data_IF_252854931264
#
_entry.id   IF_252854931264
#
_cell.length_a   1.000
_cell.length_b   1.000
_cell.length_c   1.000
_cell.angle_alpha   90.00
_cell.angle_beta   90.00
_cell.angle_gamma   90.00
#
_symmetry.space_group_name_H-M   'P 1'
#
loop_
_entity.id
_entity.type
_entity.pdbx_description
1 polymer ?
#
# COMPACT_ATOMS: atom_id res chain seq x y z
N UNK A 1 47.03 28.33 -11.48
CA UNK A 1 46.85 26.74 -12.55
C UNK A 1 46.56 26.06 -11.73
N UNK A 2 47.99 25.55 -11.83
CA UNK A 2 48.36 24.12 -11.29
C UNK A 2 48.00 23.81 -9.85
N UNK A 3 47.75 24.77 -8.89
CA UNK A 3 47.57 24.81 -7.60
C UNK A 3 45.53 24.57 -7.59
N UNK A 4 44.78 24.99 -8.79
CA UNK A 4 43.75 24.83 -8.71
C UNK A 4 43.04 23.52 -9.38
N UNK A 5 43.65 23.47 -10.08
CA UNK A 5 43.54 21.63 -10.82
C UNK A 5 43.50 20.54 -10.33
N UNK A 6 44.31 20.55 -8.55
CA UNK A 6 44.66 20.09 -7.39
C UNK A 6 43.75 20.12 -6.56
N UNK A 7 43.28 20.96 -6.85
CA UNK A 7 42.03 21.11 -5.27
C UNK A 7 40.63 20.45 -6.02
N UNK A 8 40.58 20.62 -6.87
CA UNK A 8 39.44 20.07 -7.66
C UNK A 8 39.54 18.72 -7.84
N UNK A 9 40.42 18.08 -8.63
CA UNK A 9 41.07 16.78 -8.45
C UNK A 9 40.31 16.01 -6.95
N UNK A 10 41.10 16.50 -6.15
CA UNK A 10 40.62 16.14 -4.21
C UNK A 10 39.17 16.29 -4.09
N UNK A 11 38.62 17.59 -4.68
CA UNK A 11 37.07 17.41 -4.12
C UNK A 11 36.25 16.44 -5.43
N UNK A 12 36.48 15.90 -6.36
CA UNK A 12 36.34 14.79 -7.23
C UNK A 12 36.14 12.95 -6.72
N UNK A 13 37.53 13.02 -6.07
CA UNK A 13 37.84 12.07 -5.02
C UNK A 13 36.83 11.76 -4.30
N UNK A 14 36.54 12.85 -3.31
CA UNK A 14 35.67 12.85 -1.99
C UNK A 14 34.54 12.43 -2.15
N UNK A 15 34.01 12.39 -3.65
CA UNK A 15 32.26 12.44 -3.80
C UNK A 15 31.58 10.74 -4.18
N UNK A 16 32.92 9.92 -4.00
CA UNK A 16 32.72 8.46 -4.41
C UNK A 16 32.15 7.61 -3.57
N UNK A 17 31.22 8.10 -2.62
CA UNK A 17 30.64 6.74 -1.66
C UNK A 17 29.67 6.50 -2.11
N UNK A 18 30.09 5.23 -2.64
CA UNK A 18 28.69 4.11 -3.08
C UNK A 18 27.76 4.09 -2.14
N UNK A 19 26.87 5.09 -2.77
CA UNK A 19 25.36 4.51 -1.90
C UNK A 19 24.91 3.57 -2.21
N UNK A 20 25.17 2.02 -1.11
CA UNK A 20 24.91 1.03 -1.22
C UNK A 20 23.73 1.22 0.24
N UNK A 21 22.64 1.12 -0.17
CA UNK A 21 21.14 1.00 0.70
C UNK A 21 21.48 -0.80 1.06
N UNK A 22 21.78 -1.04 2.47
CA UNK A 22 21.56 -2.14 2.66
C UNK A 22 20.19 -2.49 3.17
N UNK A 23 20.28 -3.95 2.94
CA UNK A 23 19.24 -5.00 3.38
C UNK A 23 19.26 -5.54 4.60
N UNK A 24 18.78 -5.30 5.79
CA UNK A 24 18.37 -5.96 7.15
C UNK A 24 17.64 -7.24 6.80
N UNK A 25 17.81 -8.02 7.18
CA UNK A 25 16.72 -9.35 7.47
C UNK A 25 16.29 -9.47 8.86
N UNK A 26 15.33 -9.17 8.53
CA UNK A 26 14.12 -9.48 10.30
C UNK A 26 13.35 -10.45 10.49
N UNK A 27 13.75 -11.57 10.99
CA UNK A 27 13.03 -12.65 11.33
C UNK A 27 12.87 -13.48 12.63
N UNK A 28 11.66 -13.53 13.42
CA UNK A 28 11.44 -13.77 15.01
C UNK A 28 10.92 -14.95 14.79
N UNK A 29 11.34 -15.80 14.10
CA UNK A 29 11.19 -17.25 13.83
C UNK A 29 12.08 -18.11 15.10
N UNK A 30 11.68 -18.70 15.88
CA UNK A 30 13.06 -19.40 16.49
C UNK A 30 13.66 -20.93 15.93
N UNK A 31 15.30 -20.06 16.08
CA UNK A 31 16.26 -20.97 15.68
C UNK A 31 16.77 -20.63 14.51
N UNK A 32 16.36 -19.38 13.46
CA UNK A 32 16.79 -18.50 12.70
C UNK A 32 17.51 -17.72 12.87
N UNK A 33 18.50 -17.77 12.09
CA UNK A 33 19.73 -16.95 12.13
C UNK A 33 19.22 -15.73 11.21
N UNK A 34 19.05 -14.23 11.82
CA UNK A 34 19.05 -13.18 10.74
C UNK A 34 19.60 -12.21 11.22
N UNK A 35 19.55 -10.51 10.47
CA UNK A 35 20.41 -9.84 11.56
C UNK A 35 19.65 -9.47 12.62
N UNK A 36 18.34 -9.61 12.43
CA UNK A 36 17.98 -8.50 13.71
C UNK A 36 16.34 -10.02 14.11
N UNK A 37 15.93 -9.76 15.35
CA UNK A 37 14.78 -10.53 15.23
C UNK A 37 13.33 -9.57 15.83
N UNK A 38 13.72 -8.05 15.89
CA UNK A 38 12.73 -7.03 16.25
C UNK A 38 13.08 -5.91 14.83
N UNK A 39 11.50 -4.78 14.59
CA UNK A 39 11.62 -3.91 13.45
C UNK A 39 12.38 -2.85 14.32
N UNK A 40 12.42 -3.12 15.77
CA UNK A 40 12.76 -1.64 16.33
C UNK A 40 14.46 -1.39 16.46
N UNK A 41 15.21 -2.93 16.58
CA UNK A 41 16.44 -3.05 16.46
C UNK A 41 16.89 -3.19 14.83
N UNK A 42 15.97 -3.49 14.14
CA UNK A 42 16.71 -3.13 13.12
C UNK A 42 16.55 -1.51 12.71
N UNK A 43 15.60 -1.21 12.82
CA UNK A 43 15.38 0.50 12.05
C UNK A 43 16.44 1.11 12.57
N UNK A 44 16.71 1.03 13.97
CA UNK A 44 18.33 1.57 14.99
C UNK A 44 19.22 1.61 14.24
N UNK A 45 19.47 0.43 13.91
CA UNK A 45 20.87 0.43 13.41
C UNK A 45 20.77 0.72 11.90
N UNK A 46 19.82 0.87 11.13
CA UNK A 46 19.43 1.18 9.96
C UNK A 46 20.37 2.12 9.00
N UNK A 47 21.15 2.90 8.17
CA UNK A 47 20.82 3.87 7.91
C UNK A 47 20.01 4.68 7.03
N UNK A 48 19.42 5.97 6.76
CA UNK A 48 19.10 6.34 5.72
C UNK A 48 18.67 5.71 4.73
N UNK A 49 18.18 5.07 3.79
CA UNK A 49 17.46 4.57 2.87
C UNK A 49 17.67 3.20 2.79
N UNK A 50 18.58 2.03 4.11
CA UNK A 50 18.09 0.74 4.13
C UNK A 50 17.00 0.12 3.66
N UNK A 51 17.07 -0.73 3.42
CA UNK A 51 15.66 -1.85 3.54
C UNK A 51 15.70 -2.56 4.55
N UNK A 52 14.36 -2.82 5.25
CA UNK A 52 14.35 -3.95 6.18
C UNK A 52 13.47 -4.67 5.90
N UNK A 53 13.83 -6.58 5.34
CA UNK A 53 13.37 -7.10 4.96
C UNK A 53 12.53 -8.18 5.47
N UNK A 54 11.25 -7.84 6.31
CA UNK A 54 10.27 -8.63 7.11
C UNK A 54 10.18 -10.06 6.38
N UNK A 55 10.76 -11.33 7.15
CA UNK A 55 10.53 -12.14 6.74
C UNK A 55 9.36 -13.12 7.08
N UNK A 56 8.68 -13.57 6.43
CA UNK A 56 7.47 -14.41 6.74
C UNK A 56 7.15 -14.99 8.71
N UNK A 57 6.42 -15.39 9.06
CA UNK A 57 6.16 -15.59 10.57
C UNK A 57 4.83 -16.01 10.69
N UNK A 58 4.75 -16.64 12.02
CA UNK A 58 3.60 -17.45 12.45
C UNK A 58 3.41 -16.30 13.68
N UNK A 59 4.60 -15.64 14.37
CA UNK A 59 4.84 -14.72 15.24
C UNK A 59 4.86 -13.29 15.04
N UNK A 60 3.65 -12.71 15.60
CA UNK A 60 3.44 -11.23 15.17
C UNK A 60 4.31 -10.73 15.48
N UNK A 61 4.78 -9.62 14.57
CA UNK A 61 6.26 -8.56 14.81
C UNK A 61 5.94 -7.22 15.53
N UNK A 62 6.32 -7.17 16.79
CA UNK A 62 5.86 -5.89 17.52
C UNK A 62 5.67 -4.40 16.30
N UNK A 63 5.30 -3.43 16.94
CA UNK A 63 4.93 -2.13 16.41
C UNK A 63 6.46 -1.69 16.13
N UNK A 64 6.77 -0.88 15.21
CA UNK A 64 7.53 0.10 14.16
C UNK A 64 7.56 1.65 14.46
N UNK A 65 8.28 2.38 15.33
CA UNK A 65 8.32 3.68 15.42
C UNK A 65 9.27 3.85 14.31
N UNK A 66 9.06 4.75 13.07
CA UNK A 66 10.07 4.69 11.65
C UNK A 66 9.57 6.33 11.95
N UNK A 67 11.35 6.88 12.14
CA UNK A 67 12.15 8.39 11.91
C UNK A 67 12.99 8.12 11.10
N UNK A 68 12.92 7.33 10.52
CA UNK A 68 13.67 7.04 8.87
C UNK A 68 13.23 6.99 8.00
N UNK A 69 13.97 7.42 6.76
CA UNK A 69 13.65 7.07 5.22
C UNK A 69 14.41 6.06 5.15
N UNK A 70 12.89 4.52 5.22
CA UNK A 70 13.34 3.24 5.05
C UNK A 70 12.46 2.76 3.62
N UNK A 71 13.15 1.78 3.12
CA UNK A 71 11.71 0.88 2.51
C UNK A 71 11.71 -0.39 3.42
N UNK A 72 10.37 -0.75 3.75
CA UNK A 72 10.54 -1.85 4.52
C UNK A 72 9.14 -2.81 3.70
N UNK A 73 9.66 -4.19 3.33
CA UNK A 73 9.06 -5.38 2.38
C UNK A 73 8.78 -6.20 3.36
N UNK A 74 7.82 -6.32 3.09
CA UNK A 74 7.46 -8.24 3.42
C UNK A 74 7.65 -9.17 2.83
N UNK A 75 6.37 -10.30 1.92
CA UNK A 75 6.37 -11.06 1.51
C UNK A 75 5.03 -11.54 0.71
N UNK A 76 4.05 -10.24 1.03
CA UNK A 76 2.58 -10.25 0.49
C UNK A 76 1.78 -10.86 1.36
N UNK A 77 0.22 -11.20 1.11
CA UNK A 77 -0.43 -11.77 1.55
C UNK A 77 -1.61 -12.48 1.17
N UNK A 78 -2.73 -13.52 1.51
CA UNK A 78 -3.57 -14.33 0.92
C UNK A 78 -2.78 -15.49 0.16
N UNK A 79 -1.54 -15.90 0.90
CA UNK A 79 -0.57 -16.89 -0.07
C UNK A 79 -1.20 -18.02 0.04
N UNK A 80 -2.19 -18.57 1.15
CA UNK A 80 -2.51 -19.64 1.33
C UNK A 80 -3.92 -19.97 0.47
N UNK A 81 -4.28 -18.47 -0.58
CA UNK A 81 -5.42 -18.64 -1.69
C UNK A 81 -4.81 -18.64 -2.76
N UNK A 82 -3.95 -17.42 -2.92
CA UNK A 82 -3.37 -17.27 -4.48
C UNK A 82 -1.93 -18.01 -4.45
N UNK A 83 -2.13 -19.93 -4.33
CA UNK A 83 -0.84 -20.69 -4.72
C UNK A 83 0.26 -20.40 -5.74
N UNK A 84 1.41 -20.57 -5.44
CA UNK A 84 2.38 -20.46 -6.23
C UNK A 84 3.38 -19.45 -6.17
N UNK A 85 2.79 -18.37 -5.32
CA UNK A 85 3.71 -17.23 -4.94
C UNK A 85 4.47 -17.12 -4.27
N UNK A 86 4.35 -18.07 -2.97
CA UNK A 86 5.40 -17.84 -2.13
C UNK A 86 5.49 -19.64 -1.56
N UNK A 87 7.56 -19.74 -1.34
CA UNK A 87 7.47 -20.91 -0.83
C UNK A 87 7.38 -20.79 0.49
N UNK A 88 7.42 -19.91 1.25
CA UNK A 88 6.70 -19.99 2.77
C UNK A 88 5.15 -18.91 2.87
N UNK A 89 4.13 -19.73 3.08
CA UNK A 89 3.12 -19.01 2.91
C UNK A 89 2.39 -18.26 3.86
N UNK A 90 3.40 -17.86 5.34
CA UNK A 90 2.80 -17.48 6.36
C UNK A 90 3.34 -16.18 5.78
N UNK A 91 2.97 -14.92 6.19
CA UNK A 91 2.74 -13.32 6.45
C UNK A 91 3.89 -12.79 7.37
N UNK A 92 4.41 -11.87 6.16
CA UNK A 92 5.41 -11.04 7.41
C UNK A 92 4.16 -10.06 7.87
N UNK A 93 3.47 -10.28 8.89
CA UNK A 93 2.37 -9.62 9.92
C UNK A 93 3.40 -8.52 11.05
N UNK A 94 2.75 -7.36 10.96
CA UNK A 94 3.38 -6.40 11.98
C UNK A 94 2.22 -5.64 12.34
N UNK A 95 2.19 -5.51 13.59
CA UNK A 95 1.06 -4.78 14.97
C UNK A 95 1.03 -3.26 14.01
N UNK A 96 1.62 -2.46 14.30
CA UNK A 96 1.77 -1.28 14.29
C UNK A 96 2.76 -0.59 13.35
N UNK A 97 2.69 0.31 12.60
CA UNK A 97 3.43 1.16 11.73
C UNK A 97 3.66 3.08 12.06
N UNK A 98 4.48 3.67 13.27
CA UNK A 98 4.44 4.43 13.47
C UNK A 98 5.38 5.24 12.25
N UNK A 99 4.52 6.21 10.91
CA UNK A 99 5.78 6.98 10.22
C UNK A 99 5.30 8.40 10.68
N UNK A 100 6.84 8.61 11.37
CA UNK A 100 6.83 10.03 12.40
C UNK A 100 8.26 10.99 11.69
N UNK A 101 8.03 12.44 11.73
CA UNK A 101 9.12 13.14 11.36
C UNK A 101 10.41 12.34 11.41
N UNK A 102 11.43 12.53 10.37
CA UNK A 102 12.58 11.89 9.89
C UNK A 102 12.24 10.82 8.71
N UNK A 103 10.95 10.03 8.72
CA UNK A 103 10.41 9.16 7.76
C UNK A 103 10.11 8.90 6.40
N UNK A 104 10.37 11.15 6.34
CA UNK A 104 9.93 11.45 4.83
C UNK A 104 9.97 10.31 3.57
N UNK A 105 10.03 9.90 2.47
CA UNK A 105 10.02 9.62 1.68
C UNK A 105 10.43 7.51 1.95
N UNK A 106 9.71 7.41 3.44
CA UNK A 106 9.39 5.68 3.11
C UNK A 106 8.54 4.97 2.82
N UNK A 107 8.67 3.27 2.38
CA UNK A 107 8.09 3.08 1.47
C UNK A 107 7.94 1.80 2.36
N UNK A 108 6.70 1.27 2.19
CA UNK A 108 6.25 0.39 2.74
C UNK A 108 5.33 -0.20 1.96
N UNK A 109 5.71 -2.03 1.68
CA UNK A 109 5.37 -2.83 1.10
C UNK A 109 5.31 -4.63 1.16
N UNK A 110 3.94 -5.10 0.86
CA UNK A 110 3.64 -6.32 0.91
C UNK A 110 3.66 -7.06 2.33
N UNK A 111 3.04 -5.99 3.42
CA UNK A 111 3.34 -6.54 4.53
C UNK A 111 1.46 -7.15 5.06
N UNK A 112 1.24 -7.75 5.84
CA UNK A 112 -0.12 -7.29 6.83
C UNK A 112 -0.03 -6.51 7.94
N UNK A 113 -0.49 -5.40 8.17
CA UNK A 113 -0.28 -4.71 9.36
C UNK A 113 -1.77 -4.00 9.98
N UNK A 114 -1.78 -4.58 11.12
CA UNK A 114 -2.99 -4.27 11.37
C UNK A 114 -3.31 -2.80 11.78
N UNK A 115 -2.64 -1.81 12.06
CA UNK A 115 -3.22 -0.26 11.51
C UNK A 115 -1.36 0.31 10.82
N UNK A 116 -1.75 1.75 10.68
CA UNK A 116 -0.78 2.69 10.11
C UNK A 116 -1.19 4.10 10.76
N UNK A 117 -0.38 4.77 11.58
CA UNK A 117 -0.81 5.97 12.13
C UNK A 117 0.37 6.91 11.90
N UNK A 118 -0.06 7.80 10.87
CA UNK A 118 0.79 9.05 10.37
C UNK A 118 1.02 9.86 11.03
N UNK A 119 1.86 10.35 11.30
CA UNK A 119 2.23 12.02 12.17
C UNK A 119 3.26 12.60 11.65
N UNK A 120 2.70 13.67 11.09
CA UNK A 120 3.68 14.79 10.94
C UNK A 120 4.60 14.44 10.48
N UNK A 121 4.49 13.50 8.80
CA UNK A 121 5.63 13.34 8.12
C UNK A 121 4.74 13.10 6.46
N UNK A 122 5.76 13.72 5.74
CA UNK A 122 5.33 13.76 4.41
C UNK A 122 5.92 12.17 3.22
N UNK A 123 5.84 12.73 2.15
CA UNK A 123 5.87 11.22 1.19
C UNK A 123 5.96 9.87 1.33
N UNK A 124 5.22 9.58 2.05
CA UNK A 124 5.46 8.48 2.60
C UNK A 124 4.18 7.74 1.74
N UNK A 125 5.15 6.34 1.17
CA UNK A 125 4.56 5.17 -0.20
C UNK A 125 3.69 4.10 1.07
N UNK A 126 2.67 3.78 0.45
CA UNK A 126 2.34 2.32 1.44
C UNK A 126 1.21 1.69 0.05
N UNK A 127 1.86 0.79 0.08
CA UNK A 127 2.06 -0.19 -1.39
C UNK A 127 1.12 -1.66 -1.18
N UNK A 128 0.81 -2.15 -1.82
CA UNK A 128 0.34 -3.68 -1.94
C UNK A 128 0.46 -4.02 -0.17
N UNK A 129 -0.04 -3.51 0.66
CA UNK A 129 -0.27 -4.20 2.00
C UNK A 129 -1.58 -4.70 2.28
N UNK A 130 -1.86 -5.83 3.19
CA UNK A 130 -3.07 -5.61 3.54
C UNK A 130 -3.12 -5.26 5.20
N UNK A 131 -4.36 -4.36 5.66
CA UNK A 131 -4.00 -3.21 6.35
C UNK A 131 -5.31 -3.24 7.26
N UNK A 132 -5.37 -3.06 8.42
CA UNK A 132 -6.59 -3.04 9.37
C UNK A 132 -6.82 -1.61 9.14
N UNK A 133 -6.32 -0.30 8.93
CA UNK A 133 -6.69 1.09 8.69
C UNK A 133 -5.22 1.66 8.66
N UNK A 134 -5.71 3.32 7.86
CA UNK A 134 -4.74 4.02 7.47
C UNK A 134 -5.54 5.54 8.52
N UNK A 135 -4.51 6.03 10.25
CA UNK A 135 -4.95 6.83 10.49
C UNK A 135 -4.23 8.33 10.33
N UNK A 136 -4.39 9.26 9.98
CA UNK A 136 -3.58 10.59 9.94
C UNK A 136 -3.67 11.38 11.86
N UNK A 137 -2.62 11.78 12.82
CA UNK A 137 -2.82 12.50 13.10
C UNK A 137 -1.59 13.67 12.95
N UNK A 138 -1.75 14.95 13.78
CA UNK A 138 -1.25 15.79 13.96
C UNK A 138 -1.04 16.85 15.61
N UNK A 139 0.39 16.41 15.88
CA UNK A 139 0.45 17.27 17.28
C UNK A 139 0.87 18.52 17.33
N UNK A 140 1.93 18.94 15.82
CA UNK A 140 2.86 20.00 15.59
C UNK A 140 1.35 21.16 15.05
N UNK A 141 1.49 22.34 15.96
CA UNK A 141 0.63 23.30 15.43
C UNK A 141 0.92 24.36 13.69
N UNK A 142 2.32 23.53 13.33
CA UNK A 142 2.94 24.10 12.43
C UNK A 142 2.08 24.27 11.03
N UNK A 143 3.10 24.30 9.88
CA UNK A 143 2.68 24.54 8.24
C UNK A 143 1.97 22.76 8.26
N UNK A 144 1.02 22.15 7.75
CA UNK A 144 0.57 21.04 7.51
C UNK A 144 1.54 19.99 6.91
N UNK A 145 1.94 19.06 7.50
CA UNK A 145 3.14 18.48 7.53
C UNK A 145 2.48 16.57 7.25
N UNK A 146 1.51 16.20 6.77
CA UNK A 146 1.20 15.02 6.49
C UNK A 146 1.16 15.79 4.77
N UNK A 147 1.59 15.74 3.75
CA UNK A 147 1.76 15.78 2.49
C UNK A 147 2.03 14.97 1.77
N UNK A 148 1.83 14.74 0.34
CA UNK A 148 2.32 13.85 -0.66
C UNK A 148 2.20 12.53 0.03
N UNK A 149 0.88 11.82 0.02
CA UNK A 149 1.06 10.45 0.51
C UNK A 149 0.46 9.63 -0.20
N UNK A 150 1.02 8.09 -0.77
CA UNK A 150 0.76 7.81 -1.86
C UNK A 150 -0.04 6.42 -0.99
N UNK A 151 -1.25 5.81 -1.45
CA UNK A 151 -1.76 4.92 -0.53
C UNK A 151 -2.22 3.72 -1.73
N UNK A 152 -1.79 2.92 -2.51
CA UNK A 152 -2.14 2.34 -3.50
C UNK A 152 -2.08 0.77 -3.47
N UNK A 153 -3.10 0.19 -4.31
CA UNK A 153 -3.18 -1.66 -4.03
C UNK A 153 -2.83 -2.00 -2.48
N UNK A 154 -3.60 -1.77 -1.75
CA UNK A 154 -3.76 -2.37 -0.94
C UNK A 154 -4.94 -2.66 -0.51
N UNK A 155 -5.63 -3.53 0.07
CA UNK A 155 -6.70 -4.19 1.01
C UNK A 155 -6.78 -3.64 2.49
N UNK A 156 -7.44 -2.67 2.53
CA UNK A 156 -8.07 -2.00 3.73
C UNK A 156 -9.28 -2.11 4.56
N UNK A 157 -9.12 -2.62 5.80
CA UNK A 157 -10.46 -3.56 6.39
C UNK A 157 -11.15 -2.02 7.18
N UNK A 158 -10.46 -1.20 7.53
CA UNK A 158 -11.26 -0.18 8.77
C UNK A 158 -11.23 1.22 8.40
N UNK A 159 -11.01 1.31 6.95
CA UNK A 159 -10.77 2.86 6.02
C UNK A 159 -9.89 3.56 6.43
N UNK A 160 -9.58 4.90 5.92
CA UNK A 160 -8.73 6.16 5.80
C UNK A 160 -9.02 7.19 6.45
N UNK A 161 -8.94 7.68 8.06
CA UNK A 161 -9.19 8.63 8.42
C UNK A 161 -8.71 9.55 9.26
N UNK A 162 -9.02 10.56 9.76
CA UNK A 162 -8.48 11.62 9.91
C UNK A 162 -9.23 12.31 10.89
N UNK A 163 -9.01 12.44 12.02
CA UNK A 163 -9.94 13.00 13.37
C UNK A 163 -9.60 14.31 13.44
N UNK A 164 -7.85 14.72 13.91
CA UNK A 164 -8.11 15.98 14.05
C UNK A 164 -6.41 16.24 13.43
N UNK A 165 -6.63 15.76 11.66
CA UNK A 165 -5.27 16.40 11.24
C UNK A 165 -5.79 16.82 9.74
N UNK A 166 -5.06 17.28 9.12
CA UNK A 166 -4.95 17.58 7.74
C UNK A 166 -3.81 16.78 6.91
N UNK A 167 -4.59 16.53 5.39
CA UNK A 167 -3.36 16.04 4.28
C UNK A 167 -3.79 16.61 2.89
N UNK A 168 -2.79 16.74 2.61
CA UNK A 168 -2.44 17.35 1.27
C UNK A 168 -1.97 16.85 0.13
N UNK A 169 -2.64 16.39 -0.75
CA UNK A 169 -1.59 15.94 -1.85
C UNK A 169 -1.86 14.35 -1.52
N UNK A 170 -3.03 13.96 -1.20
CA UNK A 170 -2.87 12.40 -0.83
C UNK A 170 -3.38 11.41 -2.09
N UNK A 171 -2.56 10.71 -2.93
CA UNK A 171 -2.81 9.70 -3.62
C UNK A 171 -4.11 8.22 -3.22
N UNK A 172 -4.85 8.21 -2.98
CA UNK A 172 -5.61 7.18 -2.64
C UNK A 172 -6.17 5.66 -4.54
N UNK A 173 -5.27 5.26 -4.54
CA UNK A 173 -5.88 4.61 -5.59
C UNK A 173 -5.28 2.72 -5.80
N UNK A 174 -6.27 2.33 -6.76
CA UNK A 174 -6.63 0.90 -6.83
C UNK A 174 -6.09 0.16 -5.48
N UNK A 175 -7.38 0.32 -4.26
CA UNK A 175 -7.28 0.24 -3.08
C UNK A 175 -8.73 -0.79 -3.23
N UNK A 176 -8.77 -1.80 -2.48
CA UNK A 176 -10.02 -1.91 -1.47
C UNK A 176 -10.10 -1.32 -0.29
N UNK A 177 -11.21 -0.65 0.22
CA UNK A 177 -11.58 -0.20 1.55
C UNK A 177 -13.09 -0.53 1.60
N UNK A 178 -12.93 -1.43 2.74
CA UNK A 178 -14.33 -2.37 3.44
C UNK A 178 -14.24 -1.44 4.99
N UNK A 179 -15.56 -1.36 5.49
CA UNK A 179 -15.76 -1.52 6.69
C UNK A 179 -15.78 -0.14 7.42
N UNK A 180 -15.00 0.66 6.67
CA UNK A 180 -14.71 1.97 7.12
C UNK A 180 -14.42 2.88 5.75
N UNK A 181 -14.74 4.05 6.63
CA UNK A 181 -15.18 5.49 5.45
C UNK A 181 -13.54 5.92 5.04
N UNK A 182 -13.52 6.52 3.95
CA UNK A 182 -12.35 7.16 3.73
C UNK A 182 -13.15 8.66 4.33
N UNK A 183 -12.50 8.83 5.51
CA UNK A 183 -12.80 10.03 6.34
C UNK A 183 -11.75 11.26 6.73
N UNK A 184 -11.36 12.25 5.71
CA UNK A 184 -10.56 13.17 5.67
C UNK A 184 -11.33 14.63 6.24
N UNK A 185 -10.28 15.26 6.62
CA UNK A 185 -10.66 16.57 7.02
C UNK A 185 -11.00 18.06 5.95
N UNK A 186 -11.81 18.77 6.35
CA UNK A 186 -12.12 19.83 5.05
C UNK A 186 -11.04 20.82 4.21
N UNK A 187 -9.75 20.65 5.66
CA UNK A 187 -8.86 21.34 5.02
C UNK A 187 -7.65 19.76 3.80
N UNK A 188 -8.21 18.66 3.69
CA UNK A 188 -7.37 18.00 3.30
C UNK A 188 -7.57 18.17 1.17
N UNK A 189 -6.88 17.55 0.53
CA UNK A 189 -6.93 17.52 -0.87
C UNK A 189 -6.29 16.39 -1.21
N UNK A 190 -6.42 16.68 -2.31
CA UNK A 190 -6.31 14.82 -3.26
C UNK A 190 -6.78 13.93 -4.09
N UNK A 191 -6.07 12.96 -4.49
CA UNK A 191 -6.86 12.46 -5.59
C UNK A 191 -7.29 11.12 -5.01
N UNK A 192 -8.38 10.40 -5.21
CA UNK A 192 -9.16 9.33 -5.27
C UNK A 192 -9.44 8.32 -6.46
N UNK A 193 -8.64 7.67 -6.99
CA UNK A 193 -8.86 6.95 -7.76
C UNK A 193 -8.98 5.01 -8.07
N UNK A 194 -9.47 4.80 -9.27
CA UNK A 194 -9.64 3.25 -9.18
C UNK A 194 -9.97 2.37 -8.16
N UNK A 195 -10.60 2.71 -7.13
CA UNK A 195 -10.83 2.13 -5.56
C UNK A 195 -12.13 1.37 -5.97
N UNK A 196 -12.00 -0.01 -5.28
CA UNK A 196 -13.47 -0.08 -4.85
C UNK A 196 -13.68 -0.12 -3.36
N UNK A 197 -14.24 1.00 -2.77
CA UNK A 197 -14.79 0.94 -1.78
C UNK A 197 -16.46 1.06 -0.88
N UNK A 198 -16.37 0.03 0.03
CA UNK A 198 -18.02 -0.20 0.82
C UNK A 198 -18.31 0.44 1.80
N UNK A 199 -17.38 1.53 2.39
CA UNK A 199 -17.51 2.61 3.71
C UNK A 199 -18.22 4.11 2.60
N UNK A 200 -18.03 5.10 3.58
CA UNK A 200 -18.48 6.36 3.01
C UNK A 200 -17.51 6.99 2.81
N UNK A 201 -17.70 8.06 1.93
CA UNK A 201 -16.57 9.14 1.17
C UNK A 201 -17.22 10.45 1.66
N UNK A 202 -16.09 10.79 2.62
CA UNK A 202 -15.97 12.01 3.32
C UNK A 202 -15.04 13.11 3.32
N UNK A 203 -15.24 13.40 2.15
CA UNK A 203 -13.79 14.43 1.93
C UNK A 203 -13.94 15.77 1.52
N UNK A 204 -13.05 16.61 1.09
CA UNK A 204 -13.00 17.83 0.16
C UNK A 204 -11.96 17.70 -0.62
N UNK A 205 -11.87 18.77 -1.64
CA UNK A 205 -10.81 19.72 -2.38
C UNK A 205 -10.05 18.09 -3.43
N UNK A 206 -11.05 17.52 -3.21
CA UNK A 206 -10.55 15.85 -3.82
C UNK A 206 -11.22 15.65 -5.51
N UNK A 207 -10.50 15.57 -6.51
CA UNK A 207 -10.34 14.81 -7.66
C UNK A 207 -11.22 13.09 -7.35
N UNK A 208 -12.17 12.84 -7.25
CA UNK A 208 -13.17 11.14 -6.98
C UNK A 208 -13.20 10.87 -8.74
N UNK A 209 -12.36 9.75 -8.88
CA UNK A 209 -12.89 8.98 -10.45
C UNK A 209 -12.70 7.81 -10.76
N UNK A 210 -13.14 7.09 -11.40
CA UNK A 210 -13.32 5.45 -12.00
C UNK A 210 -13.29 4.78 -10.34
N UNK A 211 -13.89 5.08 -9.58
CA UNK A 211 -14.53 4.63 -8.40
C UNK A 211 -15.70 3.52 -8.54
N UNK A 212 -15.36 2.57 -7.75
CA UNK A 212 -16.60 1.28 -7.49
C UNK A 212 -16.99 1.64 -6.01
N UNK A 213 -18.06 2.31 -5.51
CA UNK A 213 -18.46 2.83 -4.30
C UNK A 213 -19.71 1.74 -4.07
N UNK A 214 -19.95 1.45 -2.77
CA UNK A 214 -20.93 0.85 -2.35
C UNK A 214 -21.88 1.13 -1.13
N UNK A 215 -21.09 2.75 -0.47
CA UNK A 215 -22.05 3.47 0.42
C UNK A 215 -22.00 4.87 -0.44
N UNK A 216 -22.95 5.79 0.48
CA UNK A 216 -23.10 7.25 0.21
C UNK A 216 -21.53 7.77 -0.49
N UNK A 217 -21.59 8.18 -1.60
CA UNK A 217 -20.53 9.14 -2.46
C UNK A 217 -21.05 10.56 -2.38
N UNK A 218 -20.78 11.32 -1.18
CA UNK A 218 -21.93 12.46 -1.20
C UNK A 218 -22.68 12.59 -0.17
N UNK A 219 -23.48 14.31 0.02
CA UNK A 219 -24.31 14.70 1.51
C UNK A 219 -24.93 13.08 1.98
N UNK A 220 -24.55 12.58 3.36
CA UNK A 220 -25.29 12.44 4.33
C UNK A 220 -25.65 13.91 4.69
N UNK A 221 -27.26 14.11 4.28
CA UNK A 221 -27.65 15.32 4.81
C UNK A 221 -27.19 15.84 5.88
N UNK A 222 -26.64 16.83 5.46
CA UNK A 222 -26.02 17.95 6.74
C UNK A 222 -24.19 17.70 7.20
N UNK A 223 -23.64 17.31 6.27
CA UNK A 223 -22.31 17.04 6.69
C UNK A 223 -21.63 17.82 5.37
N UNK A 224 -20.43 18.82 6.21
CA UNK A 224 -19.43 19.88 5.21
C UNK A 224 -18.11 19.25 4.67
N UNK A 225 -18.57 18.47 2.94
CA UNK A 225 -17.59 18.31 2.43
C UNK A 225 -18.03 18.70 0.82
N UNK A 226 -16.86 19.30 0.81
CA UNK A 226 -17.17 20.55 0.35
C UNK A 226 -15.87 20.20 -1.60
N UNK A 227 -16.62 21.10 -2.61
CA UNK A 227 -14.99 21.50 -3.46
C UNK A 227 -14.48 19.61 -4.20
N UNK A 228 -15.20 19.03 -4.22
CA UNK A 228 -14.70 17.96 -4.55
C UNK A 228 -15.66 17.88 -6.22
N UNK A 229 -14.39 16.84 -7.41
CA UNK A 229 -15.13 16.71 -8.57
C UNK A 229 -15.18 15.24 -8.70
N UNK A 230 -16.08 15.10 -8.90
CA UNK A 230 -16.47 13.18 -8.91
C UNK A 230 -17.15 13.55 -10.11
N UNK A 231 -16.36 11.99 -11.28
CA UNK A 231 -16.45 11.87 -12.60
C UNK A 231 -16.58 10.29 -12.52
N UNK A 232 -17.00 9.86 -13.92
CA UNK A 232 -17.11 8.28 -14.24
C UNK A 232 -16.95 7.53 -13.25
N UNK A 233 -17.19 7.69 -11.62
CA UNK A 233 -17.84 6.79 -10.69
C UNK A 233 -18.74 5.98 -10.62
N UNK A 234 -19.13 4.65 -10.30
CA UNK A 234 -20.09 3.95 -9.83
C UNK A 234 -20.75 3.54 -8.96
N UNK A 235 -21.87 3.65 -8.69
CA UNK A 235 -22.33 3.41 -6.65
C UNK A 235 -23.56 2.12 -7.32
N UNK A 236 -23.85 1.50 -5.92
CA UNK A 236 -24.65 0.83 -5.67
C UNK A 236 -26.10 1.40 -5.27
N UNK A 237 -25.98 2.63 -4.70
CA UNK A 237 -27.07 3.32 -4.03
C UNK A 237 -28.13 3.84 -5.62
N UNK A 238 -29.09 4.28 -5.35
CA UNK A 238 -29.59 5.11 -6.61
C UNK A 238 -29.51 6.86 -6.82
N UNK A 239 -29.21 6.97 -5.78
CA UNK A 239 -28.66 8.24 -5.22
C UNK A 239 -27.04 8.80 -4.65
N UNK A 240 -26.75 7.95 -4.74
CA UNK A 240 -24.93 7.58 -3.83
C UNK A 240 -24.05 8.72 -4.45
N UNK A 241 -24.03 9.21 -5.82
CA UNK A 241 -23.27 9.90 -6.54
C UNK A 241 -23.75 11.22 -7.10
N UNK A 242 -23.52 12.56 -7.33
CA UNK A 242 -24.38 13.62 -8.16
C UNK A 242 -24.43 13.02 -9.64
N UNK A 243 -25.38 13.50 -10.28
CA UNK A 243 -25.51 13.30 -11.51
C UNK A 243 -24.93 14.06 -12.88
N UNK A 244 -24.56 13.59 -13.74
CA UNK A 244 -23.62 13.76 -14.94
C UNK A 244 -22.26 12.73 -14.48
N UNK A 245 -21.50 14.28 -15.61
CA UNK A 245 -19.99 13.78 -15.46
C UNK A 245 -19.49 12.12 -15.74
N UNK A 246 -20.52 11.54 -16.14
CA UNK A 246 -20.38 10.00 -16.09
C UNK A 246 -20.57 8.89 -15.34
N UNK A 247 -20.68 9.68 -14.02
CA UNK A 247 -21.41 8.96 -12.55
C UNK A 247 -22.69 8.47 -12.88
N UNK A 248 -22.31 6.89 -12.86
CA UNK A 248 -23.53 6.17 -12.75
C UNK A 248 -24.16 5.77 -11.01
N UNK A 249 -25.30 5.29 -11.11
CA UNK A 249 -25.90 5.13 -9.69
C UNK A 249 -26.58 3.89 -10.16
N UNK A 250 -27.07 2.91 -8.78
CA UNK A 250 -28.22 1.74 -8.96
C UNK A 250 -27.70 1.05 -9.56
N UNK A 251 -26.13 0.72 -9.56
CA UNK A 251 -25.22 -0.13 -10.46
C UNK A 251 -25.35 -1.39 -9.67
N UNK A 252 -26.05 -2.52 -9.49
CA UNK A 252 -25.70 -3.27 -8.73
C UNK A 252 -24.15 -4.38 -8.69
N UNK A 253 -23.52 -4.60 -7.17
CA UNK A 253 -22.60 -5.29 -7.18
C UNK A 253 -22.42 -6.41 -7.91
N UNK A 254 -23.17 -7.25 -7.58
CA UNK A 254 -23.36 -9.01 -8.85
C UNK A 254 -23.62 -8.34 -10.58
N UNK A 255 -23.57 -7.29 -10.68
CA UNK A 255 -23.77 -7.03 -12.57
C UNK A 255 -22.24 -6.26 -12.31
N UNK A 256 -21.20 -6.43 -11.68
CA UNK A 256 -20.08 -5.52 -11.67
C UNK A 256 -18.87 -6.65 -11.82
N UNK A 257 -18.90 -7.37 -10.59
CA UNK A 257 -17.73 -7.72 -10.43
C UNK A 257 -18.17 -9.60 -10.54
N UNK A 258 -17.14 -10.61 -10.31
CA UNK A 258 -17.39 -11.98 -10.47
C UNK A 258 -17.80 -12.61 -9.31
N UNK A 259 -18.03 -13.50 -9.60
CA UNK A 259 -19.00 -14.54 -8.34
C UNK A 259 -18.11 -15.14 -7.22
N UNK A 260 -18.26 -13.85 -6.06
CA UNK A 260 -17.29 -14.15 -4.71
C UNK A 260 -17.05 -15.51 -4.06
N UNK A 261 -17.74 -16.14 -4.46
CA UNK A 261 -17.85 -17.68 -3.93
C UNK A 261 -16.73 -18.94 -4.92
N UNK A 262 -16.13 -18.42 -6.30
CA UNK A 262 -15.48 -18.59 -7.15
C UNK A 262 -14.47 -18.09 -7.37
N UNK A 263 -13.86 -17.14 -6.58
CA UNK A 263 -12.60 -16.10 -6.65
C UNK A 263 -11.94 -16.34 -5.12
N UNK A 264 -11.26 -15.94 -4.87
CA UNK A 264 -10.39 -15.29 -3.65
C UNK A 264 -10.63 -14.10 -3.06
N UNK A 265 -10.29 -13.85 -1.71
CA UNK A 265 -10.75 -12.68 -1.06
C UNK A 265 -10.61 -11.76 -1.65
N UNK A 266 -9.16 -11.23 -2.64
CA UNK A 266 -9.05 -10.09 -2.75
C UNK A 266 -9.09 -10.15 -5.06
N UNK A 267 -9.30 -11.85 -5.41
CA UNK A 267 -9.71 -11.93 -7.07
C UNK A 267 -11.12 -11.22 -6.80
N UNK A 268 -12.15 -11.92 -6.04
CA UNK A 268 -13.42 -11.47 -5.91
C UNK A 268 -14.06 -10.10 -6.59
N UNK A 269 -13.23 -9.05 -6.69
CA UNK A 269 -13.20 -7.81 -7.03
C UNK A 269 -12.80 -7.27 -8.58
N UNK A 270 -12.74 -8.71 -9.06
CA UNK A 270 -12.28 -8.49 -10.78
C UNK A 270 -13.67 -7.97 -11.52
N UNK A 271 -14.00 -7.40 -12.52
CA UNK A 271 -14.82 -7.17 -13.18
C UNK A 271 -15.40 -8.45 -14.07
N UNK A 272 -16.85 -8.77 -13.90
CA UNK A 272 -17.09 -10.12 -14.99
C UNK A 272 -17.07 -9.57 -16.00
N UNK A 273 -17.41 -10.70 -16.98
CA UNK A 273 -17.41 -10.30 -18.47
C UNK A 273 -18.74 -9.84 -18.59
N UNK A 274 -19.12 -8.59 -19.21
CA UNK A 274 -19.82 -7.58 -19.73
C UNK A 274 -20.15 -6.74 -18.59
N UNK A 275 -19.53 -6.04 -17.64
CA UNK A 275 -19.37 -5.65 -16.11
C UNK A 275 -19.71 -4.21 -17.47
N UNK A 276 -20.72 -3.45 -16.75
CA UNK A 276 -20.73 -2.18 -16.87
C UNK A 276 -19.76 -1.17 -16.55
N UNK A 277 -18.58 -1.49 -15.71
CA UNK A 277 -17.29 -0.64 -15.56
C UNK A 277 -15.96 -1.06 -16.62
N UNK A 278 -16.42 -1.86 -17.36
CA UNK A 278 -15.17 -2.24 -18.45
C UNK A 278 -15.61 -0.93 -19.17
N UNK A 279 -14.19 -0.70 -19.69
CA UNK A 279 -14.44 1.00 -20.17
C UNK A 279 -15.11 2.47 -20.16
N UNK A 280 -15.37 1.94 -18.90
CA UNK A 280 -16.68 3.17 -18.91
C UNK A 280 -15.85 4.58 -17.89
N UNK A 281 -14.63 4.43 -17.46
CA UNK A 281 -13.63 5.22 -16.89
C UNK A 281 -13.16 6.44 -17.58
N UNK A 282 -12.71 7.04 -17.23
CA UNK A 282 -11.97 8.33 -18.22
C UNK A 282 -11.07 7.78 -18.89
N UNK A 283 -10.93 8.29 -20.23
CA UNK A 283 -9.91 7.86 -21.18
C UNK A 283 -10.02 6.29 -21.24
N UNK A 284 -11.45 5.50 -21.01
CA UNK A 284 -11.78 4.39 -21.57
C UNK A 284 -11.17 3.65 -21.04
N UNK A 285 -10.97 3.74 -19.81
CA UNK A 285 -10.53 2.78 -18.21
C UNK A 285 -11.38 1.91 -17.83
N UNK A 286 -10.99 0.63 -17.46
CA UNK A 286 -11.69 0.41 -16.57
C UNK A 286 -11.79 0.68 -15.19
N UNK A 287 -13.20 1.02 -14.64
CA UNK A 287 -13.04 1.38 -13.30
C UNK A 287 -12.38 0.41 -11.99
N UNK A 288 -12.61 0.99 -10.72
CA UNK A 288 -12.46 -0.46 -9.98
C UNK A 288 -10.68 -0.64 -9.58
N UNK A 289 -10.46 -1.60 -9.31
CA UNK A 289 -9.55 -1.71 -8.48
C UNK A 289 -8.26 -2.44 -9.29
N UNK A 290 -8.64 -2.88 -10.17
CA UNK A 290 -7.87 -3.69 -11.32
C UNK A 290 -8.16 -2.95 -12.22
N UNK A 291 -8.13 -2.01 -12.52
CA UNK A 291 -7.99 -0.35 -13.78
C UNK A 291 -7.53 0.43 -13.71
N UNK A 292 -7.47 0.69 -14.93
CA UNK A 292 -6.25 1.63 -14.77
C UNK A 292 -4.96 1.19 -15.58
N UNK A 293 -3.65 2.40 -15.42
CA UNK A 293 -2.68 1.69 -15.78
C UNK A 293 -1.71 0.81 -14.91
N UNK A 294 -1.66 0.99 -13.72
CA UNK A 294 -1.38 0.33 -12.84
C UNK A 294 -2.14 0.08 -11.59
N UNK A 295 -2.87 -1.59 -11.76
CA UNK A 295 -3.83 -1.91 -11.19
C UNK A 295 -3.39 -2.84 -9.91
N UNK A 296 -4.53 -3.12 -8.83
CA UNK A 296 -4.31 -3.53 -8.12
C UNK A 296 -3.67 -5.18 -8.43
N UNK A 297 -2.80 -5.75 -7.74
CA UNK A 297 -1.85 -7.37 -8.14
C UNK A 297 -2.56 -8.25 -6.48
N UNK A 298 -2.87 -9.11 -7.10
CA UNK A 298 -3.30 -10.46 -5.98
C UNK A 298 -2.04 -10.46 -5.20
N UNK A 299 -2.79 -10.62 -3.95
CA UNK A 299 -1.63 -11.07 -2.48
C UNK A 299 -0.73 -9.97 -2.68
N UNK A 300 -1.14 -9.18 -3.13
CA UNK A 300 -0.33 -7.44 -2.93
C UNK A 300 1.58 -7.90 -2.94
N UNK A 301 2.11 -8.78 -3.60
CA UNK A 301 3.20 -9.17 -3.83
C UNK A 301 4.07 -7.89 -4.21
N UNK A 302 5.44 -8.16 -2.95
CA UNK A 302 6.05 -6.75 -2.87
C UNK A 302 7.23 -6.67 -4.63
N UNK A 303 7.55 -5.53 -5.23
CA UNK A 303 8.48 -5.53 -6.54
C UNK A 303 9.49 -6.12 -6.18
N UNK A 304 9.48 -7.09 -5.41
CA UNK A 304 11.22 -8.28 -5.64
C UNK A 304 10.76 -9.44 -5.86
N UNK A 305 11.81 -10.30 -6.44
CA UNK A 305 11.37 -11.68 -7.10
C UNK A 305 11.14 -12.62 -5.40
N UNK A 306 10.00 -13.83 -5.86
CA UNK A 306 9.71 -14.57 -5.20
C UNK A 306 10.20 -15.93 -5.60
N UNK A 307 10.12 -16.89 -4.34
CA UNK A 307 11.14 -18.00 -4.06
C UNK A 307 9.65 -18.45 -4.13
N UNK A 308 9.10 -19.06 -4.98
CA UNK A 308 7.80 -19.91 -4.92
C UNK A 308 7.81 -21.43 -4.85
N UNK A 309 9.32 -21.85 -5.23
CA UNK A 309 9.53 -23.93 -5.10
C UNK A 309 10.65 -23.68 -3.92
N UNK A 310 10.89 -24.52 -3.03
CA UNK A 310 12.06 -24.95 -2.69
C UNK A 310 12.15 -26.11 -2.28
N UNK A 311 13.28 -26.96 -2.91
CA UNK A 311 13.03 -28.29 -2.58
C UNK A 311 15.04 -29.04 -2.47
N UNK A 312 14.96 -29.45 -1.52
CA UNK A 312 16.18 -30.26 -0.79
C UNK A 312 16.11 -31.85 -0.69
N UNK A 313 16.63 -32.43 -0.27
CA UNK A 313 16.72 -33.89 0.12
C UNK A 313 16.59 -33.47 1.41
N UNK A 314 16.07 -34.32 2.42
CA UNK A 314 16.71 -34.56 3.92
C UNK A 314 18.26 -35.07 4.26
N UNK A 315 18.46 -35.76 2.92
CA UNK A 315 19.75 -35.81 3.02
C UNK A 315 20.82 -35.98 2.22
N UNK A 316 22.36 -35.56 2.79
CA UNK A 316 23.18 -35.52 1.35
C UNK A 316 23.12 -37.05 0.77
N UNK A 317 23.29 -37.01 -1.03
CA UNK A 317 23.58 -38.11 -1.55
C UNK A 317 25.22 -37.98 -1.47
N UNK A 318 25.82 -38.60 -0.64
CA UNK A 318 27.65 -38.30 -0.50
C UNK A 318 27.81 -37.09 0.33
N UNK A 319 28.53 -35.94 -0.40
CA UNK A 319 28.87 -34.54 0.20
C UNK A 319 27.88 -34.15 -1.15
N UNK A 320 27.22 -34.41 -1.76
CA UNK A 320 26.22 -33.12 -2.17
C UNK A 320 24.73 -33.28 -2.25
N UNK A 321 24.54 -32.04 -2.18
CA UNK A 321 22.95 -31.88 -1.36
C UNK A 321 22.31 -31.15 -2.52
N UNK A 322 21.40 -31.91 -3.11
CA UNK A 322 20.96 -31.44 -4.66
C UNK A 322 19.57 -30.36 -4.29
N UNK A 323 19.65 -29.13 -4.79
CA UNK A 323 18.97 -28.44 -4.31
C UNK A 323 18.01 -27.35 -5.32
N UNK A 324 16.53 -27.79 -5.23
CA UNK A 324 16.31 -27.44 -6.39
C UNK A 324 15.46 -25.93 -5.86
N UNK A 325 15.38 -24.84 -6.92
CA UNK A 325 15.10 -23.06 -6.15
C UNK A 325 14.09 -22.80 -7.49
N UNK A 326 12.76 -22.35 -7.53
CA UNK A 326 12.25 -21.71 -8.33
C UNK A 326 12.00 -20.11 -7.46
N UNK A 327 12.03 -19.06 -9.24
CA UNK A 327 11.98 -18.03 -8.55
C UNK A 327 11.30 -17.27 -9.76
N UNK A 328 10.50 -16.25 -9.48
CA UNK A 328 10.07 -15.26 -10.60
C UNK A 328 9.76 -13.87 -10.25
N UNK A 329 9.69 -13.18 -11.62
CA UNK A 329 9.45 -11.89 -11.28
C UNK A 329 7.87 -11.55 -11.24
N UNK A 330 8.18 -10.50 -9.89
CA UNK A 330 6.57 -9.97 -9.59
C UNK A 330 6.26 -8.91 -10.31
N UNK A 331 6.87 -8.26 -11.16
CA UNK A 331 6.33 -6.93 -12.33
C UNK A 331 6.83 -7.45 -13.56
#
# INVERSE_FOLDING_TARGET
>A
MKKTIFFTLCLSALITFSASAKIWRVNNNPGITADFTTLQAAHDAAMINDTLHIEPSIILYDSLIATKRLVILGNGYFLNENLNNQANLYTSHVQYIYPYPGSEGTVIEGLQIDGIYIQDTSNITINRNLLGGVQFSQINTGPMLNTNLTITKNIITYGINCELANVTNIFIANNYISAGDISLSQMSSGAIANNVITGYLRTSNCIIQNNIISGYAGEMIGTIYVNNTMTHNFSAQLDGLPAGNGNQNGVSWESIFVDPALNTTDGKWQLKPGSPAIGAGIGGVDCGMFGGSNPYKLSGLPTIPSIYSLSAPANSNGNTLLVNISVKSNN
#
